data_IF_186238379364
#
_entry.id   IF_186238379364
#
_cell.length_a   1.000
_cell.length_b   1.000
_cell.length_c   1.000
_cell.angle_alpha   90.00
_cell.angle_beta   90.00
_cell.angle_gamma   90.00
#
_symmetry.space_group_name_H-M   'P 1'
#
loop_
_entity.id
_entity.type
_entity.pdbx_description
1 polymer ?
#
# COMPACT_ATOMS: atom_id res chain seq x y z
N UNK A 1 17.05 -75.06 4.54
CA UNK A 1 17.03 -74.91 5.90
C UNK A 1 18.44 -73.70 5.58
N UNK A 2 18.41 -72.49 5.78
CA UNK A 2 18.31 -72.32 7.48
C UNK A 2 17.44 -71.17 8.13
N UNK A 3 17.27 -71.45 9.30
CA UNK A 3 17.04 -70.45 10.76
C UNK A 3 16.83 -69.35 10.61
N UNK A 4 16.17 -68.91 11.41
CA UNK A 4 15.35 -67.62 11.76
C UNK A 4 16.46 -66.48 12.81
N UNK A 5 16.08 -65.46 12.23
CA UNK A 5 16.36 -64.31 13.55
C UNK A 5 15.27 -63.56 13.77
N UNK A 6 14.89 -63.68 15.02
CA UNK A 6 14.35 -63.15 16.35
C UNK A 6 14.50 -61.45 16.20
N UNK A 7 13.53 -60.86 15.76
CA UNK A 7 13.79 -59.06 16.28
C UNK A 7 12.73 -58.99 17.33
N UNK A 8 13.17 -58.64 18.70
CA UNK A 8 12.96 -58.34 19.98
C UNK A 8 12.14 -56.72 19.29
N UNK A 9 11.03 -56.69 19.30
CA UNK A 9 9.98 -55.47 19.83
C UNK A 9 10.33 -54.92 21.12
N UNK A 10 10.84 -53.71 21.43
CA UNK A 10 11.06 -52.56 22.64
C UNK A 10 9.96 -52.06 22.62
N UNK A 11 9.17 -52.39 23.31
CA UNK A 11 7.65 -51.92 24.04
C UNK A 11 8.05 -50.64 24.73
N UNK A 12 7.20 -49.52 24.37
CA UNK A 12 7.70 -48.24 24.96
C UNK A 12 5.85 -48.21 25.67
N UNK A 13 6.55 -47.83 27.04
CA UNK A 13 5.52 -47.76 27.89
C UNK A 13 4.97 -46.28 27.92
N UNK A 14 3.53 -46.06 27.19
CA UNK A 14 3.24 -44.62 27.90
C UNK A 14 2.58 -44.75 29.03
N UNK A 15 2.86 -43.83 29.96
CA UNK A 15 2.12 -43.42 31.13
C UNK A 15 0.58 -42.85 30.92
N UNK A 16 -0.09 -43.04 31.24
CA UNK A 16 -1.06 -42.59 31.14
C UNK A 16 -1.05 -41.30 32.29
N UNK A 17 -1.33 -40.11 32.35
CA UNK A 17 -1.69 -39.11 33.62
C UNK A 17 -3.17 -38.91 33.64
N UNK A 18 -3.42 -38.85 34.49
CA UNK A 18 -5.07 -38.46 34.71
C UNK A 18 -5.56 -36.95 34.76
N UNK A 19 -6.54 -36.49 33.91
CA UNK A 19 -6.72 -35.31 33.89
C UNK A 19 -7.30 -34.82 35.34
N UNK A 20 -7.43 -33.77 35.96
CA UNK A 20 -7.96 -33.16 36.65
C UNK A 20 -8.68 -31.95 36.36
N UNK A 21 -10.04 -32.06 36.28
CA UNK A 21 -10.54 -30.84 36.17
C UNK A 21 -11.08 -29.94 37.17
N UNK A 22 -10.28 -28.38 36.51
CA UNK A 22 -10.89 -27.36 37.65
C UNK A 22 -11.29 -26.72 36.73
N UNK A 23 -12.33 -26.23 37.31
CA UNK A 23 -13.07 -24.79 36.39
C UNK A 23 -12.14 -23.57 35.86
N UNK A 24 -12.31 -22.82 35.19
CA UNK A 24 -11.33 -21.99 35.00
C UNK A 24 -12.77 -20.82 34.90
N UNK A 25 -12.80 -19.60 35.56
CA UNK A 25 -13.32 -18.96 35.43
C UNK A 25 -13.17 -17.77 34.25
N UNK A 26 -14.10 -16.75 34.19
CA UNK A 26 -13.95 -16.02 33.33
C UNK A 26 -12.17 -15.11 33.25
N UNK A 27 -11.49 -14.89 32.34
CA UNK A 27 -10.91 -13.66 32.11
C UNK A 27 -11.15 -12.13 31.83
N UNK A 28 -11.30 -11.73 32.70
CA UNK A 28 -11.52 -10.04 32.31
C UNK A 28 -10.26 -9.63 31.55
N UNK A 29 -10.84 -8.47 31.05
CA UNK A 29 -10.00 -7.71 29.79
C UNK A 29 -9.19 -6.93 30.61
N UNK A 30 -7.58 -6.51 30.69
CA UNK A 30 -7.10 -5.79 31.93
C UNK A 30 -7.92 -4.34 31.39
N UNK A 31 -8.10 -3.37 32.54
CA UNK A 31 -8.59 -1.94 32.38
C UNK A 31 -7.01 -1.59 32.37
N UNK A 32 -7.08 -0.68 31.08
CA UNK A 32 -5.57 0.42 31.58
C UNK A 32 -5.52 1.23 31.98
N UNK A 33 -5.68 1.19 33.61
CA UNK A 33 -6.12 2.15 34.39
C UNK A 33 -5.08 2.67 35.53
N UNK A 34 -4.05 3.10 35.57
CA UNK A 34 -3.12 3.76 36.71
C UNK A 34 -2.25 3.12 37.03
N UNK A 35 -0.99 3.07 36.86
CA UNK A 35 0.44 2.50 37.78
C UNK A 35 1.12 1.88 37.36
N UNK A 36 2.50 1.55 36.45
CA UNK A 36 4.04 1.56 36.57
C UNK A 36 3.90 1.02 34.81
N UNK A 37 5.35 1.93 34.48
CA UNK A 37 5.93 1.78 32.85
C UNK A 37 5.45 0.46 32.40
N UNK A 38 4.39 0.30 31.63
CA UNK A 38 4.23 -0.45 30.77
C UNK A 38 4.77 0.58 29.22
N UNK A 39 6.13 -0.04 28.80
CA UNK A 39 6.36 0.93 27.34
C UNK A 39 5.03 0.25 26.33
N UNK A 40 4.64 1.19 25.89
CA UNK A 40 3.81 0.64 24.67
C UNK A 40 4.50 0.13 23.80
N UNK A 41 4.74 -0.38 23.13
CA UNK A 41 5.20 -1.00 21.47
C UNK A 41 5.54 -0.01 21.09
N UNK A 42 7.04 0.41 20.90
CA UNK A 42 6.81 1.71 19.96
C UNK A 42 6.74 1.42 18.90
N UNK A 43 5.72 2.81 18.60
CA UNK A 43 6.00 2.43 17.23
C UNK A 43 6.36 2.11 16.04
N UNK A 44 6.83 1.31 14.84
CA UNK A 44 8.11 0.87 13.98
C UNK A 44 8.19 1.92 13.44
N UNK A 45 9.18 2.77 13.22
CA UNK A 45 9.69 3.58 12.66
C UNK A 45 9.67 3.52 10.80
N UNK A 46 8.43 4.09 10.60
CA UNK A 46 8.40 4.31 8.71
C UNK A 46 9.56 4.35 8.61
N UNK A 47 10.22 3.81 7.42
CA UNK A 47 11.49 3.98 6.32
C UNK A 47 11.01 5.10 5.40
N UNK A 48 11.74 6.73 5.48
CA UNK A 48 11.39 7.62 4.12
C UNK A 48 12.62 7.10 3.14
N UNK A 49 12.42 7.14 1.64
CA UNK A 49 13.38 7.89 0.71
C UNK A 49 14.27 8.72 0.95
N UNK A 50 15.72 8.37 0.29
CA UNK A 50 16.43 9.49 0.05
C UNK A 50 15.98 10.64 -0.08
N UNK A 51 16.01 11.95 0.62
CA UNK A 51 15.80 12.85 0.83
C UNK A 51 15.81 13.81 -0.75
N UNK A 52 16.91 13.82 -1.50
CA UNK A 52 16.50 13.85 -2.91
C UNK A 52 15.96 12.77 -4.05
N UNK A 53 14.98 12.02 -3.23
CA UNK A 53 14.94 11.12 -4.33
C UNK A 53 13.27 11.61 -3.86
N UNK A 54 12.31 11.13 -5.11
CA UNK A 54 11.02 11.54 -5.15
C UNK A 54 10.26 9.89 -5.98
N UNK A 55 9.26 9.74 -5.11
CA UNK A 55 8.38 7.92 -5.16
C UNK A 55 7.22 8.51 -5.62
N UNK A 56 6.46 8.22 -6.54
CA UNK A 56 5.39 8.80 -6.49
C UNK A 56 4.16 7.67 -6.14
N UNK A 57 4.67 6.08 -6.54
CA UNK A 57 3.81 5.11 -6.23
C UNK A 57 5.32 4.03 -5.55
N UNK A 58 4.68 2.91 -4.76
CA UNK A 58 5.97 2.26 -3.77
C UNK A 58 5.09 0.98 -4.44
N UNK A 59 4.91 -0.03 -5.09
CA UNK A 59 3.91 -1.07 -5.01
C UNK A 59 5.02 -1.98 -4.74
N UNK A 60 4.34 -3.18 -3.82
CA UNK A 60 5.30 -4.66 -3.72
C UNK A 60 4.24 -5.40 -4.16
N UNK A 61 5.04 -6.23 -4.97
CA UNK A 61 4.76 -7.52 -5.77
C UNK A 61 5.14 -8.91 -4.62
N UNK A 62 4.22 -9.75 -4.53
CA UNK A 62 4.16 -10.89 -3.27
C UNK A 62 2.97 -11.76 -4.08
N UNK A 63 3.56 -13.08 -3.88
CA UNK A 63 3.33 -14.37 -4.02
C UNK A 63 3.09 -15.12 -2.49
N UNK A 64 1.88 -15.90 -2.48
CA UNK A 64 1.74 -16.74 -1.61
C UNK A 64 2.90 -18.21 -1.00
N UNK A 65 3.73 -18.52 -2.11
CA UNK A 65 4.33 -19.51 -2.47
C UNK A 65 5.50 -19.45 -3.91
N UNK A 66 6.51 -19.80 -3.91
CA UNK A 66 7.69 -19.55 -4.70
C UNK A 66 7.24 -20.11 -5.75
N UNK A 67 8.20 -20.12 -7.11
CA UNK A 67 7.90 -21.16 -8.70
C UNK A 67 6.23 -20.21 -9.07
N UNK A 68 5.67 -19.18 -8.96
CA UNK A 68 4.48 -18.91 -9.49
C UNK A 68 5.12 -17.77 -10.57
N UNK A 69 6.33 -17.16 -10.93
CA UNK A 69 6.71 -16.46 -11.46
C UNK A 69 6.56 -15.35 -10.89
N UNK A 70 7.01 -14.35 -9.74
CA UNK A 70 6.45 -13.21 -9.42
C UNK A 70 7.46 -12.70 -9.82
N UNK A 71 9.24 -12.76 -10.26
CA UNK A 71 10.19 -12.16 -10.50
C UNK A 71 9.97 -11.65 -11.69
N UNK A 72 9.16 -12.79 -12.88
CA UNK A 72 8.89 -12.22 -14.08
C UNK A 72 7.86 -11.54 -14.50
N UNK A 73 6.67 -12.05 -13.43
CA UNK A 73 5.74 -10.62 -13.33
C UNK A 73 6.48 -9.05 -12.77
N UNK A 74 6.88 -8.81 -11.79
CA UNK A 74 7.85 -7.80 -11.55
C UNK A 74 8.42 -7.08 -13.00
N UNK A 75 9.39 -7.93 -13.30
CA UNK A 75 10.22 -7.16 -14.43
C UNK A 75 8.93 -7.13 -15.51
N UNK A 76 8.13 -7.75 -15.71
CA UNK A 76 7.13 -7.67 -16.88
C UNK A 76 6.48 -6.65 -17.16
N UNK A 77 6.20 -6.44 -15.71
CA UNK A 77 5.37 -4.40 -15.09
C UNK A 77 6.39 -3.61 -15.12
N UNK A 78 7.17 -3.41 -14.52
CA UNK A 78 8.26 -2.49 -15.02
C UNK A 78 8.49 -2.03 -16.38
N UNK A 79 8.81 -3.42 -17.01
CA UNK A 79 9.32 -3.22 -18.90
C UNK A 79 7.96 -2.65 -19.21
N UNK A 80 6.72 -2.59 -18.80
CA UNK A 80 5.59 -2.33 -19.78
C UNK A 80 5.56 -0.66 -19.05
N UNK A 81 5.65 -0.86 -17.62
CA UNK A 81 5.44 1.03 -17.44
C UNK A 81 6.44 1.79 -17.96
N UNK A 82 7.81 1.28 -18.36
CA UNK A 82 9.02 2.06 -18.77
C UNK A 82 8.41 2.27 -20.34
N UNK A 83 7.99 1.12 -20.64
CA UNK A 83 7.05 1.44 -22.52
C UNK A 83 6.01 2.79 -22.35
N UNK A 84 5.30 2.65 -21.76
CA UNK A 84 4.49 4.16 -21.00
C UNK A 84 5.53 5.26 -20.94
N UNK A 85 6.30 4.95 -21.32
CA UNK A 85 7.27 6.55 -20.53
C UNK A 85 7.14 6.77 -19.22
N UNK A 86 7.00 6.00 -18.01
CA UNK A 86 7.24 6.13 -16.54
C UNK A 86 8.76 6.35 -16.12
N UNK A 87 9.15 6.79 -15.57
CA UNK A 87 10.60 6.54 -14.72
C UNK A 87 10.21 5.48 -13.58
N UNK A 88 10.81 4.49 -13.86
CA UNK A 88 10.42 2.93 -13.10
C UNK A 88 12.09 2.52 -12.55
N UNK A 89 11.68 2.04 -11.15
CA UNK A 89 12.54 1.51 -10.33
C UNK A 89 12.57 -0.30 -9.46
N UNK A 90 13.27 -0.57 -9.45
CA UNK A 90 12.83 -2.27 -8.53
C UNK A 90 13.84 -2.20 -7.56
N UNK A 91 13.27 -2.56 -6.76
CA UNK A 91 13.78 -2.95 -5.70
C UNK A 91 13.64 -4.71 -5.20
N UNK A 92 14.67 -5.10 -5.37
CA UNK A 92 14.73 -7.11 -5.68
C UNK A 92 15.24 -7.17 -4.25
N UNK A 93 14.22 -7.48 -3.28
CA UNK A 93 14.14 -7.83 -2.13
C UNK A 93 14.14 -9.59 -1.79
N UNK A 94 14.33 -10.20 -3.05
CA UNK A 94 14.21 -12.26 -3.21
C UNK A 94 15.54 -12.42 -3.30
N UNK A 95 16.60 -12.48 -2.11
CA UNK A 95 17.86 -13.21 -2.22
C UNK A 95 17.87 -14.39 -2.53
N UNK A 96 17.14 -15.14 -2.71
CA UNK A 96 17.10 -16.44 -2.50
C UNK A 96 17.31 -17.30 -4.40
N UNK A 97 17.36 -15.59 -5.16
CA UNK A 97 17.68 -16.28 -6.62
C UNK A 97 17.78 -15.01 -7.43
N UNK A 98 18.76 -14.24 -8.08
CA UNK A 98 19.34 -13.34 -8.88
C UNK A 98 18.47 -12.75 -10.17
N UNK A 99 17.08 -12.87 -10.10
CA UNK A 99 16.25 -13.66 -11.09
C UNK A 99 16.44 -12.10 -11.95
N UNK A 100 16.04 -11.00 -10.97
CA UNK A 100 15.70 -9.71 -11.64
C UNK A 100 17.00 -8.90 -12.22
N UNK A 101 18.15 -8.46 -11.67
CA UNK A 101 19.43 -8.49 -12.05
C UNK A 101 19.66 -9.37 -13.87
N UNK A 102 19.21 -10.30 -13.45
CA UNK A 102 20.06 -10.93 -14.62
C UNK A 102 18.99 -11.24 -15.64
N UNK A 103 17.48 -11.10 -15.52
CA UNK A 103 16.42 -10.73 -16.68
C UNK A 103 16.49 -9.59 -17.44
N UNK A 104 17.15 -8.70 -16.68
CA UNK A 104 17.14 -6.96 -17.23
C UNK A 104 18.38 -6.87 -17.66
N UNK A 105 19.24 -7.74 -17.84
CA UNK A 105 20.59 -8.01 -18.31
C UNK A 105 21.48 -6.68 -17.50
N UNK A 106 21.03 -6.48 -16.26
CA UNK A 106 22.10 -5.69 -15.22
C UNK A 106 23.31 -6.62 -14.59
N UNK A 107 24.47 -5.93 -14.78
CA UNK A 107 25.68 -6.41 -14.05
C UNK A 107 26.39 -5.86 -13.43
N UNK A 108 27.28 -6.32 -12.58
CA UNK A 108 28.17 -5.44 -11.89
C UNK A 108 28.06 -5.02 -10.73
N UNK A 109 28.99 -4.33 -9.65
CA UNK A 109 28.87 -3.88 -8.69
C UNK A 109 28.23 -2.80 -8.43
N UNK A 110 27.56 -2.50 -7.16
CA UNK A 110 27.08 -1.07 -6.96
C UNK A 110 27.77 -0.25 -6.58
N UNK A 111 27.51 0.84 -7.26
CA UNK A 111 28.49 2.32 -7.32
C UNK A 111 28.09 2.89 -6.03
N UNK A 112 28.50 3.14 -5.96
CA UNK A 112 28.57 3.85 -4.44
C UNK A 112 28.68 5.81 -4.02
N UNK A 113 27.85 6.12 -4.48
CA UNK A 113 28.17 7.91 -5.08
C UNK A 113 27.99 8.39 -3.48
N UNK A 114 28.17 10.31 -3.78
CA UNK A 114 28.06 11.14 -2.40
C UNK A 114 26.63 11.06 -1.65
N UNK A 115 25.98 10.83 -1.91
CA UNK A 115 24.83 10.59 -1.15
C UNK A 115 23.89 9.21 -1.03
N UNK A 116 24.69 8.22 -1.31
CA UNK A 116 24.63 6.93 -1.60
C UNK A 116 24.47 5.71 -2.40
N UNK A 117 24.22 4.87 -2.28
CA UNK A 117 23.69 3.61 -3.13
C UNK A 117 23.34 3.76 -4.62
N UNK A 118 24.14 4.08 -5.75
CA UNK A 118 23.61 4.43 -7.20
C UNK A 118 23.04 2.96 -7.68
N UNK A 119 21.26 2.90 -7.91
CA UNK A 119 20.99 1.41 -8.49
C UNK A 119 21.54 1.30 -9.83
N UNK A 120 22.06 0.04 -10.63
CA UNK A 120 22.56 -0.30 -11.95
C UNK A 120 21.01 0.22 -12.83
N UNK A 121 21.52 0.15 -13.67
CA UNK A 121 20.49 0.75 -14.96
C UNK A 121 20.40 -0.41 -16.13
N UNK A 122 19.39 -0.80 -16.50
CA UNK A 122 18.86 -1.64 -17.40
C UNK A 122 18.96 -0.96 -18.58
N UNK A 123 19.10 -1.77 -19.78
CA UNK A 123 19.42 -1.02 -21.52
C UNK A 123 18.17 0.36 -21.57
N UNK A 124 16.83 0.04 -21.33
CA UNK A 124 15.63 0.98 -21.01
C UNK A 124 15.86 1.91 -20.42
N UNK A 125 16.59 1.90 -19.28
CA UNK A 125 16.87 2.88 -18.34
C UNK A 125 15.95 2.62 -16.65
N UNK A 126 15.16 1.10 -16.59
CA UNK A 126 14.69 1.06 -15.40
C UNK A 126 15.73 0.65 -14.72
N UNK A 127 16.10 1.22 -13.44
CA UNK A 127 16.67 1.69 -12.47
C UNK A 127 16.57 0.26 -11.30
N UNK A 128 17.70 -0.39 -11.03
CA UNK A 128 17.76 -1.80 -10.15
C UNK A 128 18.83 -1.67 -9.21
N UNK A 129 18.23 -2.01 -7.67
CA UNK A 129 18.79 -2.51 -6.98
C UNK A 129 18.43 -3.69 -6.23
N UNK A 130 19.24 -4.60 -5.99
CA UNK A 130 19.31 -6.09 -5.37
C UNK A 130 20.37 -6.34 -4.73
N UNK A 131 20.26 -6.93 -3.65
CA UNK A 131 21.04 -7.97 -3.37
C UNK A 131 22.36 -8.63 -3.82
N UNK A 132 22.03 -9.05 -4.31
CA UNK A 132 22.65 -9.95 -5.54
C UNK A 132 23.68 -9.26 -6.08
N UNK A 133 23.88 -7.70 -6.30
CA UNK A 133 24.71 -6.71 -7.34
C UNK A 133 25.67 -6.47 -5.85
N UNK A 134 25.41 -6.96 -4.69
CA UNK A 134 26.76 -6.19 -3.80
C UNK A 134 27.63 -7.65 -3.44
N UNK A 135 27.37 -8.60 -4.06
CA UNK A 135 28.01 -9.84 -3.80
C UNK A 135 28.75 -10.42 -4.68
N UNK A 136 30.42 -10.32 -4.21
CA UNK A 136 31.93 -10.25 -5.31
C UNK A 136 31.39 -11.64 -6.64
N UNK A 137 30.65 -12.45 -6.14
CA UNK A 137 30.30 -13.42 -7.33
C UNK A 137 28.43 -14.28 -6.50
N UNK A 138 28.47 -14.00 -7.93
CA UNK A 138 26.76 -14.98 -8.17
C UNK A 138 26.50 -15.83 -7.34
N UNK A 139 27.07 -16.86 -7.73
CA UNK A 139 27.15 -17.88 -6.60
C UNK A 139 27.62 -18.03 -5.15
N UNK A 140 28.02 -17.30 -4.67
CA UNK A 140 28.64 -16.68 -3.70
C UNK A 140 27.52 -17.33 -2.07
N UNK A 141 27.21 -17.98 -1.59
CA UNK A 141 26.29 -18.87 -0.94
C UNK A 141 26.87 -17.72 0.65
N UNK A 142 25.87 -16.48 0.51
CA UNK A 142 26.18 -15.56 1.60
C UNK A 142 24.42 -16.39 2.84
N UNK A 143 25.33 -16.65 4.02
CA UNK A 143 23.95 -17.25 5.07
C UNK A 143 23.54 -16.11 5.46
N UNK A 144 22.56 -15.25 5.01
CA UNK A 144 22.03 -13.90 5.79
C UNK A 144 20.43 -14.62 6.78
N UNK A 145 20.65 -14.05 7.86
CA UNK A 145 19.31 -13.89 8.44
C UNK A 145 18.49 -13.28 8.35
N UNK A 146 16.91 -13.52 8.59
CA UNK A 146 15.80 -12.60 8.14
C UNK A 146 16.02 -11.24 8.43
N UNK A 147 16.68 -11.29 9.86
CA UNK A 147 16.55 -9.64 10.48
C UNK A 147 17.76 -8.74 9.70
N UNK A 148 18.84 -9.12 9.29
CA UNK A 148 19.86 -8.58 8.14
C UNK A 148 18.98 -8.38 6.97
N UNK A 149 18.77 -9.24 6.39
CA UNK A 149 17.98 -8.93 4.75
C UNK A 149 16.54 -7.69 5.35
N UNK A 150 16.34 -7.72 6.07
CA UNK A 150 14.47 -6.93 6.56
C UNK A 150 15.80 -5.98 6.26
N UNK A 151 16.60 -5.53 7.15
CA UNK A 151 17.59 -4.05 7.56
C UNK A 151 18.17 -3.64 5.94
N UNK A 152 19.05 -4.37 4.90
CA UNK A 152 19.45 -4.30 3.62
C UNK A 152 18.20 -3.82 3.03
N UNK A 153 17.36 -4.30 2.66
CA UNK A 153 16.23 -3.67 1.74
C UNK A 153 15.71 -2.26 2.73
N UNK A 154 15.56 -2.08 3.88
CA UNK A 154 15.26 -0.64 4.46
C UNK A 154 16.32 -0.08 4.13
N UNK A 155 17.76 -0.44 4.39
CA UNK A 155 18.53 0.59 3.80
C UNK A 155 18.79 0.92 2.27
N UNK A 156 17.92 -0.11 1.43
CA UNK A 156 18.14 0.38 -0.30
C UNK A 156 17.15 1.25 -0.37
N UNK A 157 16.03 1.31 0.41
CA UNK A 157 14.96 1.99 0.36
C UNK A 157 15.44 3.51 0.72
N UNK A 158 15.97 3.63 1.37
CA UNK A 158 16.21 4.98 2.27
C UNK A 158 17.98 5.91 1.77
N UNK A 159 18.83 4.96 1.43
CA UNK A 159 20.10 5.19 0.88
C UNK A 159 20.82 5.16 -0.47
N UNK A 160 19.40 4.37 -1.19
CA UNK A 160 19.51 4.62 -2.82
C UNK A 160 19.19 5.61 -3.27
N UNK A 161 20.42 6.15 -4.38
CA UNK A 161 20.18 7.51 -5.02
C UNK A 161 18.64 6.84 -6.26
N UNK A 162 18.04 6.94 -5.52
CA UNK A 162 16.11 6.46 -6.60
C UNK A 162 16.25 7.63 -7.61
N UNK A 163 16.56 9.01 -7.00
CA UNK A 163 16.14 10.17 -8.12
C UNK A 163 14.56 10.23 -8.02
N UNK A 164 13.64 11.17 -9.15
CA UNK A 164 12.36 10.70 -9.43
C UNK A 164 12.40 9.79 -10.37
N UNK A 165 11.56 9.14 -9.52
CA UNK A 165 10.74 7.64 -10.16
C UNK A 165 9.39 7.76 -9.75
N UNK A 166 8.56 7.43 -11.00
CA UNK A 166 7.01 7.17 -10.95
C UNK A 166 6.55 6.52 -10.52
N UNK A 167 7.12 5.07 -10.73
CA UNK A 167 6.81 3.49 -9.67
C UNK A 167 8.15 3.18 -9.36
N UNK A 168 8.25 2.94 -7.95
CA UNK A 168 9.17 1.69 -7.89
C UNK A 168 8.48 0.24 -7.20
N UNK A 169 8.68 -0.48 -7.83
CA UNK A 169 8.47 -1.68 -7.65
C UNK A 169 9.06 -2.54 -6.90
N UNK A 170 8.90 -3.16 -6.07
CA UNK A 170 9.10 -3.84 -4.44
C UNK A 170 8.68 -5.74 -5.12
N UNK A 171 9.58 -6.10 -5.47
CA UNK A 171 9.81 -7.68 -5.38
C UNK A 171 10.15 -8.53 -4.34
N UNK A 172 9.43 -8.95 -3.73
CA UNK A 172 9.17 -9.53 -2.46
C UNK A 172 9.84 -11.11 -2.43
N UNK A 173 10.78 -11.81 -1.62
CA UNK A 173 10.69 -12.80 -1.50
C UNK A 173 9.09 -13.44 -1.01
N UNK A 174 9.18 -14.95 -2.01
CA UNK A 174 7.53 -15.98 -1.47
C UNK A 174 7.10 -15.95 0.03
N UNK A 175 5.76 -16.43 -0.07
CA UNK A 175 5.54 -15.99 1.54
C UNK A 175 5.11 -15.28 2.45
N UNK A 176 5.01 -15.27 3.81
CA UNK A 176 4.88 -14.26 4.66
C UNK A 176 5.75 -13.95 5.99
N UNK A 177 6.85 -14.32 5.47
CA UNK A 177 8.21 -14.54 6.57
C UNK A 177 8.89 -13.27 6.62
N UNK A 178 9.79 -12.57 6.98
CA UNK A 178 10.16 -11.46 7.75
C UNK A 178 10.18 -10.97 6.59
N UNK A 179 10.85 -10.62 5.26
CA UNK A 179 11.08 -9.47 4.72
C UNK A 179 9.76 -8.78 4.44
N UNK A 180 9.04 -9.59 3.84
CA UNK A 180 7.79 -9.46 3.42
C UNK A 180 6.55 -8.15 4.52
N UNK A 181 6.63 -8.84 5.69
CA UNK A 181 6.37 -8.40 7.12
C UNK A 181 6.99 -6.88 7.44
N UNK A 182 8.40 -7.41 7.29
CA UNK A 182 9.24 -5.83 7.82
C UNK A 182 8.79 -4.86 6.63
N UNK A 183 8.68 -4.80 5.01
CA UNK A 183 8.58 -4.24 4.13
C UNK A 183 6.91 -3.36 4.33
N UNK A 184 5.84 -4.38 4.42
CA UNK A 184 4.59 -3.59 4.60
C UNK A 184 4.75 -3.15 6.51
N UNK A 185 5.74 -3.22 7.50
CA UNK A 185 5.32 -2.36 8.81
C UNK A 185 6.38 -1.07 8.43
N UNK A 186 7.46 -1.05 7.55
CA UNK A 186 8.43 -0.39 7.51
C UNK A 186 8.36 0.96 6.46
N UNK A 187 7.91 0.47 5.15
CA UNK A 187 8.11 1.11 3.53
C UNK A 187 6.45 1.33 3.78
N UNK A 188 6.38 2.83 3.32
CA UNK A 188 4.87 3.22 2.99
C UNK A 188 4.44 2.63 1.08
N UNK A 189 3.65 1.70 1.36
CA UNK A 189 3.08 1.12 -0.27
C UNK A 189 2.35 0.99 -0.34
N UNK A 190 1.66 1.91 -1.72
CA UNK A 190 0.46 2.52 -2.24
C UNK A 190 -0.15 1.09 -2.56
N UNK A 191 0.31 0.50 -2.79
CA UNK A 191 -0.24 -0.71 -3.42
C UNK A 191 0.43 -2.29 -3.19
N UNK A 192 -0.42 -3.28 -2.85
CA UNK A 192 0.68 -4.57 -3.08
C UNK A 192 -0.73 -5.62 -4.65
N UNK A 193 0.81 -5.95 -5.03
CA UNK A 193 -0.16 -6.49 -6.37
C UNK A 193 0.30 -8.20 -6.03
N UNK A 194 -0.62 -8.91 -5.62
CA UNK A 194 -0.38 -10.31 -5.68
C UNK A 194 -0.24 -11.53 -6.75
N UNK A 195 0.42 -12.06 -6.96
CA UNK A 195 0.51 -13.19 -8.41
C UNK A 195 0.97 -14.85 -7.64
N UNK A 196 -0.28 -14.82 -8.68
CA UNK A 196 -0.64 -16.20 -8.32
C UNK A 196 -0.43 -17.39 -9.85
N UNK A 197 -0.86 -18.47 -9.70
CA UNK A 197 -0.96 -19.70 -10.82
C UNK A 197 -2.41 -20.29 -10.67
N UNK A 198 -2.79 -20.74 -12.00
CA UNK A 198 -4.05 -21.55 -11.56
C UNK A 198 -3.99 -22.92 -10.86
N UNK A 199 -2.49 -23.17 -10.86
CA UNK A 199 -2.65 -24.60 -9.72
C UNK A 199 -2.37 -24.15 -8.12
N UNK A 200 -2.58 -22.82 -7.69
CA UNK A 200 -2.55 -22.14 -6.68
C UNK A 200 -3.47 -21.84 -5.56
N UNK A 201 -4.55 -21.77 -6.77
CA UNK A 201 -5.64 -20.88 -6.30
C UNK A 201 -6.46 -22.17 -4.76
N UNK A 202 -6.28 -23.42 -5.18
CA UNK A 202 -6.92 -24.39 -3.86
C UNK A 202 -6.70 -23.69 -2.50
N UNK A 203 -4.92 -22.91 -2.13
CA UNK A 203 -4.75 -23.00 -1.12
C UNK A 203 -4.79 -22.07 0.06
N UNK A 204 -4.63 -22.42 1.59
CA UNK A 204 -4.79 -21.55 2.73
C UNK A 204 -3.59 -20.29 2.51
N UNK A 205 -2.50 -20.02 1.60
CA UNK A 205 -1.77 -19.31 1.46
C UNK A 205 -1.60 -17.87 0.98
N UNK A 206 -2.39 -17.55 0.10
CA UNK A 206 -2.98 -16.60 -0.67
C UNK A 206 -3.34 -15.74 0.40
N UNK A 207 -4.65 -16.36 0.91
CA UNK A 207 -5.31 -16.00 1.70
C UNK A 207 -4.66 -15.34 3.62
N UNK A 208 -3.29 -15.92 3.89
CA UNK A 208 -2.27 -15.71 4.64
C UNK A 208 -1.77 -14.25 4.20
N UNK A 209 -1.56 -13.82 3.32
CA UNK A 209 -0.75 -12.75 2.45
C UNK A 209 -1.99 -11.81 2.83
N UNK A 210 -2.88 -11.55 2.09
CA UNK A 210 -4.18 -10.44 2.43
C UNK A 210 -4.55 -10.26 3.85
N UNK A 211 -4.22 -11.57 4.60
CA UNK A 211 -4.70 -10.73 6.28
C UNK A 211 -3.61 -10.26 6.85
N UNK A 212 -2.20 -10.81 6.33
CA UNK A 212 -0.77 -9.94 6.84
C UNK A 212 -1.13 -8.80 6.15
N UNK A 213 -1.60 -8.18 5.02
CA UNK A 213 -1.66 -6.56 4.38
C UNK A 213 -2.73 -6.01 5.15
N UNK A 214 -4.32 -7.51 5.39
CA UNK A 214 -5.17 -6.35 5.98
C UNK A 214 -4.67 -5.74 7.54
N UNK A 215 -3.62 -6.67 8.00
CA UNK A 215 -3.75 -5.91 9.74
C UNK A 215 -2.41 -5.45 10.23
N UNK A 216 -1.82 -5.04 8.71
CA UNK A 216 -1.17 -3.85 8.44
C UNK A 216 -1.28 -2.73 7.66
N UNK A 217 -2.41 -2.66 7.16
CA UNK A 217 -2.96 -1.44 6.66
C UNK A 217 -2.36 -1.17 5.71
N UNK A 218 -1.81 -2.43 4.96
CA UNK A 218 -0.88 -1.95 3.87
C UNK A 218 -2.30 -2.41 2.21
N UNK A 219 -2.11 -1.41 1.53
CA UNK A 219 -3.32 -1.31 0.41
C UNK A 219 -3.37 -2.74 -0.94
N UNK A 220 -4.01 -3.49 -1.24
CA UNK A 220 -4.16 -4.82 -1.87
C UNK A 220 -4.79 -3.74 -3.15
N UNK A 221 -3.40 -3.93 -4.51
CA UNK A 221 -4.37 -3.05 -5.72
C UNK A 221 -4.95 -4.51 -6.40
N UNK A 222 -4.69 -5.36 -6.42
CA UNK A 222 -5.28 -7.10 -7.47
C UNK A 222 -4.56 -7.79 -6.94
N UNK A 223 -4.99 -8.82 -8.00
CA UNK A 223 -4.69 -10.54 -8.02
C UNK A 223 -3.78 -10.27 -9.72
N UNK A 224 -2.28 -10.87 -10.31
CA UNK A 224 -2.63 -11.33 -11.23
C UNK A 224 -2.56 -13.04 -11.30
N UNK A 225 -3.15 -13.39 -11.96
CA UNK A 225 -3.06 -15.02 -12.60
C UNK A 225 -1.83 -15.30 -13.58
N UNK A 226 -0.72 -15.68 -13.00
CA UNK A 226 0.25 -15.69 -14.16
C UNK A 226 0.28 -17.54 -14.42
N UNK A 227 0.91 -17.91 -15.94
CA UNK A 227 0.37 -18.88 -16.50
C UNK A 227 -0.44 -19.37 -16.45
N UNK A 228 -1.40 -18.42 -16.69
CA UNK A 228 -3.04 -19.50 -16.94
C UNK A 228 -3.18 -19.98 -18.08
N UNK A 229 -2.22 -20.07 -19.33
CA UNK A 229 -2.72 -20.35 -20.41
C UNK A 229 -1.45 -20.40 -21.50
N UNK A 230 -1.33 -21.30 -23.14
CA UNK A 230 -0.69 -21.19 -23.56
C UNK A 230 -1.55 -20.51 -24.65
N UNK A 231 -0.83 -19.86 -25.67
CA UNK A 231 -0.86 -19.99 -27.00
C UNK A 231 -0.60 -20.74 -27.90
N UNK A 232 -1.49 -21.53 -28.59
CA UNK A 232 -0.89 -22.28 -29.98
C UNK A 232 -0.58 -22.12 -31.10
N UNK A 233 1.01 -21.99 -31.11
CA UNK A 233 1.51 -21.82 -32.23
C UNK A 233 0.87 -21.67 -33.17
N UNK A 234 0.45 -22.55 -33.77
CA UNK A 234 -0.48 -23.21 -35.07
C UNK A 234 -1.89 -22.30 -35.60
N UNK A 235 -2.67 -22.10 -34.42
CA UNK A 235 -3.99 -21.89 -34.60
C UNK A 235 -4.42 -20.33 -33.75
N UNK A 236 -3.36 -19.87 -32.79
CA UNK A 236 -3.67 -18.75 -31.48
C UNK A 236 -5.13 -19.48 -30.99
N UNK A 237 -5.01 -20.62 -30.72
CA UNK A 237 -6.15 -20.95 -30.12
C UNK A 237 -5.40 -20.96 -28.31
N UNK A 238 -6.27 -20.57 -26.98
CA UNK A 238 -5.59 -20.56 -25.81
C UNK A 238 -6.11 -21.78 -25.65
N UNK A 239 -4.99 -22.46 -24.98
CA UNK A 239 -4.93 -23.93 -24.47
C UNK A 239 -4.42 -23.53 -22.55
N UNK A 240 -5.33 -24.36 -21.93
CA UNK A 240 -5.16 -23.83 -20.32
C UNK A 240 -4.42 -25.56 -19.56
N UNK A 241 -3.35 -25.46 -19.66
CA UNK A 241 -2.58 -26.52 -18.73
C UNK A 241 -3.18 -26.91 -18.05
N UNK A 242 -3.34 -26.31 -16.44
CA UNK A 242 -3.73 -26.01 -15.68
C UNK A 242 -5.14 -26.31 -14.66
N UNK A 243 -5.68 -26.63 -16.09
CA UNK A 243 -7.43 -26.39 -15.92
C UNK A 243 -7.96 -24.85 -16.50
N UNK A 244 -9.48 -24.75 -15.80
CA UNK A 244 -9.53 -23.58 -15.97
C UNK A 244 -9.33 -22.17 -14.68
N UNK A 245 -8.88 -20.95 -15.65
CA UNK A 245 -8.75 -19.89 -14.35
C UNK A 245 -10.09 -19.84 -13.57
N UNK A 246 -9.03 -19.42 -12.14
CA UNK A 246 -10.60 -19.39 -11.30
C UNK A 246 -10.05 -18.01 -10.70
N UNK A 247 -9.22 -17.21 -11.12
CA UNK A 247 -8.71 -15.90 -10.89
C UNK A 247 -10.03 -15.22 -10.38
N UNK A 248 -10.44 -15.04 -11.03
CA UNK A 248 -11.63 -13.47 -10.73
C UNK A 248 -12.11 -14.48 -9.16
N UNK A 249 -12.55 -15.47 -9.26
CA UNK A 249 -13.33 -16.23 -7.67
C UNK A 249 -12.22 -16.00 -6.57
N UNK A 250 -10.75 -16.42 -6.86
CA UNK A 250 -9.92 -15.97 -5.77
C UNK A 250 -9.55 -14.50 -5.34
N UNK A 251 -9.75 -13.08 -6.49
CA UNK A 251 -9.86 -12.29 -6.11
C UNK A 251 -10.97 -11.37 -5.38
N UNK A 252 -12.12 -11.98 -6.05
CA UNK A 252 -13.48 -11.51 -4.90
C UNK A 252 -13.53 -12.55 -3.65
N UNK A 253 -12.68 -13.52 -3.52
CA UNK A 253 -12.41 -14.45 -1.87
C UNK A 253 -11.48 -13.59 -1.20
N UNK A 254 -10.52 -12.61 -1.61
CA UNK A 254 -9.56 -11.57 -1.16
C UNK A 254 -9.68 -10.14 -1.07
N UNK A 255 -11.14 -9.83 -1.51
CA UNK A 255 -11.76 -8.43 -1.44
C UNK A 255 -10.70 -7.61 -2.34
N UNK A 256 -10.69 -8.43 -3.42
CA UNK A 256 -10.07 -7.69 -4.61
C UNK A 256 -10.48 -7.87 -5.89
N UNK A 257 -9.54 -7.24 -7.06
CA UNK A 257 -9.94 -7.45 -8.51
C UNK A 257 -9.10 -8.04 -9.13
N UNK A 258 -8.94 -8.84 -10.60
CA UNK A 258 -8.32 -9.74 -11.23
C UNK A 258 -7.97 -8.26 -12.15
N UNK A 259 -6.65 -7.87 -11.95
CA UNK A 259 -5.85 -7.37 -12.68
C UNK A 259 -6.00 -7.85 -14.10
N UNK A 260 -5.71 -9.48 -14.31
CA UNK A 260 -5.69 -9.95 -15.28
C UNK A 260 -4.87 -11.35 -15.48
N UNK A 261 -4.82 -11.92 -16.78
CA UNK A 261 -4.41 -13.23 -16.64
C UNK A 261 -3.12 -13.31 -17.81
N UNK A 262 -1.75 -13.42 -17.02
CA UNK A 262 -0.66 -13.65 -17.86
C UNK A 262 -0.43 -15.19 -18.91
N UNK A 263 0.07 -15.41 -19.98
CA UNK A 263 0.62 -16.87 -20.34
C UNK A 263 1.74 -17.19 -19.86
N UNK A 264 1.48 -18.49 -19.72
CA UNK A 264 3.17 -19.55 -19.62
C UNK A 264 3.82 -19.15 -21.25
N UNK A 265 4.58 -18.59 -21.09
CA UNK A 265 4.93 -18.32 -22.41
C UNK A 265 6.52 -18.52 -22.51
N UNK A 266 7.61 -19.42 -23.75
CA UNK A 266 8.50 -19.87 -23.03
C UNK A 266 9.39 -18.75 -23.72
N UNK A 267 9.07 -17.39 -24.40
CA UNK A 267 10.09 -16.21 -24.74
C UNK A 267 10.62 -15.55 -23.68
N UNK A 268 9.28 -15.85 -22.37
CA UNK A 268 9.53 -15.15 -21.24
C UNK A 268 11.35 -15.73 -20.53
N UNK A 269 11.05 -17.26 -20.31
CA UNK A 269 12.04 -17.90 -19.72
C UNK A 269 13.19 -17.57 -20.75
N UNK A 270 13.33 -18.08 -22.01
CA UNK A 270 14.57 -17.19 -23.18
C UNK A 270 15.13 -15.88 -22.60
N UNK A 271 14.18 -15.11 -23.20
CA UNK A 271 15.10 -13.58 -22.90
C UNK A 271 14.94 -13.71 -21.39
N UNK A 272 14.92 -13.65 -20.75
CA UNK A 272 15.05 -13.50 -19.37
C UNK A 272 16.83 -14.41 -18.92
N UNK A 273 16.41 -15.47 -19.42
CA UNK A 273 17.56 -15.93 -19.24
C UNK A 273 19.09 -15.76 -19.99
N UNK A 274 18.70 -14.72 -21.09
CA UNK A 274 19.67 -13.93 -22.23
C UNK A 274 19.30 -12.43 -21.42
N UNK A 275 19.31 -12.30 -20.39
CA UNK A 275 18.94 -10.54 -20.10
C UNK A 275 18.47 -9.89 -20.81
N UNK A 276 17.63 -10.07 -21.90
CA UNK A 276 16.91 -9.46 -22.84
C UNK A 276 15.24 -9.42 -22.15
N UNK A 277 14.55 -9.58 -21.34
CA UNK A 277 13.43 -9.52 -20.95
C UNK A 277 12.56 -8.29 -21.47
N UNK A 278 13.62 -7.04 -21.54
CA UNK A 278 12.70 -5.68 -22.14
C UNK A 278 12.28 -5.98 -23.52
N UNK A 279 12.75 -6.82 -24.36
CA UNK A 279 12.28 -7.20 -25.61
C UNK A 279 10.79 -7.70 -25.70
N UNK A 280 10.42 -8.79 -24.94
CA UNK A 280 9.23 -9.21 -24.58
C UNK A 280 8.06 -7.99 -25.00
N UNK A 281 7.48 -8.49 -25.67
CA UNK A 281 5.76 -7.87 -26.42
C UNK A 281 4.69 -8.73 -26.62
N UNK A 282 3.98 -8.32 -25.37
CA UNK A 282 2.35 -8.98 -25.00
C UNK A 282 1.59 -8.26 -24.79
N UNK A 283 0.89 -8.24 -25.47
CA UNK A 283 -0.91 -7.89 -25.64
C UNK A 283 -1.60 -7.75 -23.92
N UNK A 284 -1.37 -9.04 -23.28
CA UNK A 284 -1.92 -9.73 -22.12
C UNK A 284 -0.78 -8.95 -20.95
N UNK A 285 0.55 -8.09 -21.26
CA UNK A 285 1.27 -7.75 -20.52
C UNK A 285 0.73 -6.19 -20.48
N UNK A 286 0.51 -6.09 -21.34
CA UNK A 286 -0.05 -4.73 -22.08
C UNK A 286 -1.43 -4.16 -20.95
N UNK A 287 -2.55 -5.06 -21.28
CA UNK A 287 -3.71 -5.47 -20.64
C UNK A 287 -3.27 -5.43 -18.91
N UNK A 288 -2.66 -6.25 -18.25
CA UNK A 288 -2.78 -6.26 -17.07
C UNK A 288 -2.13 -4.61 -16.55
N UNK A 289 -0.99 -3.82 -17.06
CA UNK A 289 -0.38 -2.64 -17.01
C UNK A 289 -1.11 -1.69 -17.15
N UNK A 290 -2.27 -1.89 -18.01
CA UNK A 290 -3.40 -0.79 -18.56
C UNK A 290 -4.49 -0.66 -17.04
N UNK A 291 -4.95 -1.95 -16.40
CA UNK A 291 -5.00 -2.27 -15.57
C UNK A 291 -4.41 -1.79 -14.00
N UNK A 292 -3.39 -1.97 -13.99
CA UNK A 292 -2.26 -1.50 -12.54
C UNK A 292 -2.36 0.03 -12.82
N UNK A 293 -2.24 0.97 -13.56
CA UNK A 293 -1.78 2.47 -14.28
C UNK A 293 -3.41 2.91 -13.59
N UNK A 294 -4.02 2.22 -14.50
CA UNK A 294 -5.75 3.24 -13.69
C UNK A 294 -5.97 2.73 -12.07
N UNK A 295 -5.32 1.70 -11.40
CA UNK A 295 -5.41 1.77 -9.86
C UNK A 295 -4.29 3.66 -9.07
N UNK A 296 -3.71 3.29 -10.00
CA UNK A 296 -2.57 4.53 -9.37
C UNK A 296 -2.79 6.21 -10.13
N UNK A 297 -3.78 6.02 -10.84
CA UNK A 297 -4.28 7.29 -11.70
C UNK A 297 -4.58 8.08 -10.79
N UNK A 298 -4.60 8.95 -10.64
CA UNK A 298 -5.77 10.19 -9.65
C UNK A 298 -7.34 10.08 -10.07
N UNK A 299 -7.67 9.25 -11.28
CA UNK A 299 -8.73 9.44 -11.23
C UNK A 299 -9.64 7.99 -10.96
N UNK A 300 -8.96 7.31 -9.89
CA UNK A 300 -9.09 6.07 -9.23
C UNK A 300 -8.53 6.25 -7.75
N UNK A 301 -8.17 6.95 -7.42
CA UNK A 301 -8.58 7.12 -5.76
C UNK A 301 -9.99 7.14 -6.15
N UNK A 302 -9.95 5.98 -5.12
CA UNK A 302 -11.61 5.64 -4.83
C UNK A 302 -12.35 7.19 -4.07
N UNK A 303 -12.82 8.43 -5.16
CA UNK A 303 -13.71 9.27 -4.23
C UNK A 303 -14.23 8.57 -3.23
N UNK A 304 -13.73 8.87 -2.07
CA UNK A 304 -14.04 8.24 -0.87
C UNK A 304 -15.60 9.10 -0.83
N UNK A 305 -16.06 8.48 -1.43
CA UNK A 305 -17.70 8.48 -1.36
C UNK A 305 -18.12 7.56 -0.48
N UNK A 306 -18.15 8.57 0.75
CA UNK A 306 -18.82 7.62 2.36
C UNK A 306 -20.03 7.38 1.53
N UNK A 307 -20.14 6.03 1.02
CA UNK A 307 -21.44 5.71 1.06
C UNK A 307 -22.01 5.49 2.46
N UNK A 308 -22.70 6.69 2.58
CA UNK A 308 -23.11 7.14 3.86
C UNK A 308 -24.40 5.41 4.16
N UNK A 309 -23.50 4.22 4.99
CA UNK A 309 -24.09 2.95 5.27
C UNK A 309 -25.43 3.72 5.99
N UNK A 310 -26.47 3.41 5.60
CA UNK A 310 -27.66 2.62 6.05
C UNK A 310 -27.86 2.87 7.50
N UNK A 311 -27.54 3.72 8.22
CA UNK A 311 -27.67 3.34 9.75
C UNK A 311 -26.15 3.75 11.11
N UNK A 312 -25.44 4.83 10.39
CA UNK A 312 -24.32 5.47 11.15
C UNK A 312 -24.79 6.77 11.49
N UNK A 313 -24.72 7.10 12.32
CA UNK A 313 -24.66 8.67 13.17
C UNK A 313 -23.23 9.25 12.85
N UNK A 314 -23.81 10.55 11.55
CA UNK A 314 -22.80 11.13 11.46
C UNK A 314 -22.68 12.63 11.72
N UNK A 315 -21.50 13.45 12.07
CA UNK A 315 -21.79 15.07 11.69
C UNK A 315 -21.14 15.61 11.05
N UNK A 316 -21.39 16.41 10.07
CA UNK A 316 -21.32 17.01 9.10
C UNK A 316 -21.24 18.40 9.57
N UNK A 317 -20.04 18.82 9.46
CA UNK A 317 -19.48 20.57 9.25
C UNK A 317 -19.36 20.97 7.90
N UNK A 318 -20.40 22.22 7.48
CA UNK A 318 -20.04 23.09 6.45
C UNK A 318 -19.53 24.80 6.94
N UNK A 319 -18.74 24.51 6.15
CA UNK A 319 -17.86 25.91 6.18
C UNK A 319 -18.57 27.23 5.91
N UNK A 320 -19.49 28.35 6.34
CA UNK A 320 -20.23 29.45 5.80
C UNK A 320 -19.71 30.80 5.81
N UNK A 321 -20.08 31.62 4.95
CA UNK A 321 -19.86 33.00 5.35
C UNK A 321 -20.83 33.73 4.33
N UNK A 322 -21.38 34.48 5.03
CA UNK A 322 -22.95 35.67 4.11
C UNK A 322 -23.75 34.60 4.00
N UNK A 323 -24.19 33.62 4.41
CA UNK A 323 -25.11 32.47 3.54
C UNK A 323 -25.02 31.66 3.18
N UNK A 324 -23.69 31.42 2.38
CA UNK A 324 -23.06 30.67 1.76
C UNK A 324 -21.73 29.67 2.22
N UNK A 325 -21.43 28.75 1.30
CA UNK A 325 -20.34 27.94 1.06
C UNK A 325 -19.38 28.54 1.14
N UNK A 326 -18.21 28.82 2.41
CA UNK A 326 -17.34 29.84 2.15
C UNK A 326 -16.13 30.02 1.53
N UNK A 327 -15.99 30.33 0.42
CA UNK A 327 -14.59 30.48 -0.41
C UNK A 327 -13.48 30.03 0.12
N UNK A 328 -13.40 30.17 1.29
CA UNK A 328 -11.90 30.15 2.28
C UNK A 328 -12.00 29.30 4.33
N UNK A 329 -11.56 28.20 4.20
CA UNK A 329 -12.14 27.64 5.14
C UNK A 329 -11.41 28.53 6.55
N UNK A 330 -10.11 28.82 6.09
CA UNK A 330 -9.35 29.69 7.50
C UNK A 330 -10.15 30.98 7.63
N UNK A 331 -11.61 31.49 7.03
CA UNK A 331 -11.73 33.18 7.29
C UNK A 331 -13.31 32.99 7.35
N UNK A 332 -13.88 31.82 7.64
CA UNK A 332 -15.24 31.66 7.84
C UNK A 332 -15.64 32.41 9.94
N UNK A 333 -16.42 32.58 9.69
CA UNK A 333 -17.04 33.01 10.74
C UNK A 333 -17.92 32.05 11.63
N UNK A 334 -18.65 31.60 10.55
CA UNK A 334 -19.73 30.74 11.08
C UNK A 334 -19.56 29.41 10.36
N UNK A 335 -20.05 28.32 11.09
CA UNK A 335 -20.77 26.88 10.85
C UNK A 335 -21.23 25.89 10.88
N UNK A 336 -22.48 25.56 9.82
CA UNK A 336 -23.86 24.77 10.12
C UNK A 336 -22.73 22.80 10.16
N UNK A 337 -23.39 22.83 11.63
CA UNK A 337 -23.38 21.46 11.62
C UNK A 337 -24.03 20.64 11.56
N UNK A 338 -24.54 19.69 10.88
CA UNK A 338 -25.69 18.83 10.40
C UNK A 338 -25.63 17.39 11.21
N UNK A 339 -26.38 16.98 11.77
CA UNK A 339 -26.46 15.87 12.45
C UNK A 339 -27.36 14.90 11.14
N UNK A 340 -26.47 13.62 10.67
CA UNK A 340 -27.57 12.63 9.79
C UNK A 340 -27.82 11.29 10.15
N UNK A 341 -28.71 10.64 10.21
CA UNK A 341 -29.01 8.91 10.70
C UNK A 341 -29.68 8.48 9.72
N UNK A 342 -29.26 7.58 9.17
CA UNK A 342 -29.42 6.59 8.02
C UNK A 342 -29.69 7.56 6.72
N UNK A 343 -28.91 8.39 6.62
CA UNK A 343 -29.36 9.28 5.18
C UNK A 343 -30.42 10.56 5.84
N UNK A 344 -31.04 10.46 6.61
CA UNK A 344 -32.06 11.25 6.73
C UNK A 344 -31.66 13.01 8.17
N UNK A 345 -31.38 13.85 7.91
CA UNK A 345 -31.28 15.32 8.50
C UNK A 345 -31.89 14.95 9.93
N UNK A 346 -31.58 14.93 11.01
CA UNK A 346 -31.95 15.32 12.14
C UNK A 346 -31.93 16.24 13.09
N UNK A 347 -30.52 17.35 13.09
CA UNK A 347 -30.69 18.50 13.73
C UNK A 347 -29.47 19.20 12.61
N UNK A 348 -29.73 20.43 12.77
CA UNK A 348 -28.89 21.60 12.61
C UNK A 348 -28.55 22.26 13.74
N UNK A 349 -27.49 23.12 13.95
CA UNK A 349 -26.64 23.64 14.85
C UNK A 349 -25.64 24.87 14.39
N UNK A 350 -25.25 25.43 14.53
CA UNK A 350 -24.98 26.70 13.95
C UNK A 350 -23.49 27.45 15.01
N UNK A 351 -22.54 26.80 14.83
CA UNK A 351 -21.34 26.92 15.85
C UNK A 351 -20.40 28.42 15.08
N UNK A 352 -20.13 29.31 15.67
CA UNK A 352 -18.63 30.39 15.42
C UNK A 352 -17.61 29.92 15.58
N UNK A 353 -16.89 30.35 15.21
CA UNK A 353 -15.28 30.27 15.19
C UNK A 353 -15.40 31.23 16.67
N UNK A 354 -13.80 30.27 17.12
CA UNK A 354 -13.12 31.26 18.21
C UNK A 354 -12.21 32.09 17.50
N UNK A 355 -11.73 32.95 18.49
CA UNK A 355 -11.06 33.89 18.14
C UNK A 355 -9.91 33.15 17.23
N UNK A 356 -9.33 34.07 16.39
CA UNK A 356 -8.06 33.31 15.42
C UNK A 356 -6.87 32.79 16.08
N UNK A 357 -6.98 31.55 16.56
CA UNK A 357 -5.77 30.40 17.31
C UNK A 357 -5.74 29.74 15.84
N UNK A 358 -4.63 29.31 15.56
CA UNK A 358 -4.05 28.47 14.40
C UNK A 358 -4.10 27.51 14.93
N UNK A 359 -5.61 26.53 14.31
CA UNK A 359 -5.43 25.16 14.84
C UNK A 359 -6.56 24.78 15.95
N UNK A 360 -7.58 26.13 16.20
CA UNK A 360 -8.85 25.78 17.17
C UNK A 360 -10.03 25.10 16.16
N UNK A 361 -10.07 25.25 14.99
CA UNK A 361 -10.86 24.78 14.51
C UNK A 361 -10.74 23.44 14.09
N UNK A 362 -10.17 22.79 13.73
CA UNK A 362 -9.78 20.97 13.69
C UNK A 362 -10.03 20.63 15.15
N UNK A 363 -9.51 21.03 16.30
CA UNK A 363 -9.55 20.70 17.74
C UNK A 363 -11.41 21.20 18.31
N UNK A 364 -12.14 22.27 17.48
CA UNK A 364 -13.80 22.60 18.01
C UNK A 364 -14.32 21.03 17.00
N UNK A 365 -14.46 20.86 15.41
CA UNK A 365 -14.88 19.68 15.22
C UNK A 365 -14.60 18.27 15.55
N UNK A 366 -13.53 18.07 15.89
CA UNK A 366 -13.19 16.86 16.97
C UNK A 366 -14.01 16.77 18.27
N UNK A 367 -14.03 17.95 19.02
CA UNK A 367 -14.89 17.97 19.81
C UNK A 367 -16.31 17.84 19.90
N UNK A 368 -16.89 18.60 18.62
CA UNK A 368 -18.21 18.21 18.70
C UNK A 368 -18.54 16.91 17.90
N UNK A 369 -17.87 15.79 18.09
CA UNK A 369 -17.88 14.50 17.39
C UNK A 369 -18.34 15.03 15.09
N UNK A 370 -17.67 16.16 14.97
CA UNK A 370 -17.65 15.86 13.50
C UNK A 370 -16.98 15.05 12.72
N UNK A 371 -17.57 14.25 11.82
CA UNK A 371 -17.02 13.06 10.85
C UNK A 371 -16.15 13.83 9.48
N UNK A 372 -17.54 14.96 8.77
CA UNK A 372 -16.58 15.55 8.09
C UNK A 372 -16.91 16.91 7.50
N UNK A 373 -16.11 17.84 6.69
CA UNK A 373 -16.11 19.06 6.37
C UNK A 373 -15.98 19.68 5.06
N UNK A 374 -17.89 20.08 4.71
CA UNK A 374 -17.49 20.84 3.30
C UNK A 374 -17.13 22.35 3.11
N UNK A 375 -16.21 22.17 2.67
CA UNK A 375 -15.71 24.65 2.32
C UNK A 375 -15.05 24.02 0.96
N UNK A 376 -15.28 25.59 0.35
CA UNK A 376 -15.14 26.09 -1.13
C UNK A 376 -13.97 26.30 -1.31
N UNK A 377 -12.62 26.01 -0.15
CA UNK A 377 -11.49 26.04 -0.34
C UNK A 377 -10.68 26.14 1.22
N UNK A 378 -9.58 25.45 0.96
CA UNK A 378 -9.26 24.69 1.93
C UNK A 378 -7.29 25.24 1.98
N UNK A 379 -6.90 25.87 2.89
CA UNK A 379 -5.23 25.21 2.92
C UNK A 379 -4.67 24.62 3.32
N UNK A 380 -3.51 24.12 2.73
CA UNK A 380 -2.86 22.83 2.78
C UNK A 380 -2.84 22.70 4.74
N UNK A 381 -2.05 23.71 5.56
CA UNK A 381 -1.60 23.31 6.91
C UNK A 381 -3.65 22.71 7.07
N UNK A 382 -4.46 23.48 7.25
CA UNK A 382 -5.40 23.04 7.42
C UNK A 382 -6.21 21.95 7.67
N UNK A 383 -5.94 21.41 6.17
CA UNK A 383 -6.36 20.07 5.27
C UNK A 383 -5.37 19.23 6.56
N UNK A 384 -4.06 19.16 6.78
CA UNK A 384 -3.34 18.33 7.39
C UNK A 384 -3.91 18.02 8.96
N UNK A 385 -4.19 19.19 9.40
CA UNK A 385 -5.17 19.37 10.94
C UNK A 385 -5.91 18.37 11.09
N UNK A 386 -6.70 18.81 9.75
CA UNK A 386 -8.45 17.53 10.19
C UNK A 386 -7.89 16.52 9.51
N UNK A 387 -7.17 16.32 8.72
CA UNK A 387 -6.97 14.53 8.33
C UNK A 387 -6.46 13.53 9.33
N UNK A 388 -5.93 14.63 10.34
CA UNK A 388 -5.05 13.96 11.15
C UNK A 388 -5.73 14.12 12.67
N UNK A 389 -7.03 14.96 12.12
CA UNK A 389 -8.20 14.39 13.77
C UNK A 389 -9.02 13.37 12.84
N UNK A 390 -8.90 12.63 12.02
CA UNK A 390 -9.89 11.85 11.21
C UNK A 390 -11.07 12.08 10.73
N UNK A 391 -11.09 13.50 10.29
CA UNK A 391 -12.18 14.20 9.49
C UNK A 391 -12.02 14.43 8.05
N UNK A 392 -12.86 13.87 7.32
CA UNK A 392 -12.57 14.22 6.14
C UNK A 392 -13.14 15.28 5.67
N UNK A 393 -12.70 16.05 4.73
CA UNK A 393 -12.31 17.36 3.49
C UNK A 393 -13.35 17.18 2.31
N UNK A 394 -13.88 17.84 2.39
CA UNK A 394 -14.66 17.78 0.56
C UNK A 394 -14.77 19.69 0.59
N UNK A 395 -13.59 20.13 -0.70
CA UNK A 395 -12.87 21.09 -1.01
C UNK A 395 -13.88 21.59 -2.42
N UNK A 396 -14.37 22.68 -2.93
CA UNK A 396 -14.45 22.99 -4.01
C UNK A 396 -15.93 23.33 -3.52
N UNK A 397 -16.74 22.99 -2.79
CA UNK A 397 -18.34 23.62 -2.50
C UNK A 397 -18.56 24.56 -2.78
N UNK A 398 -19.16 25.28 -3.92
CA UNK A 398 -19.93 26.40 -3.76
C UNK A 398 -21.86 26.95 -3.85
N UNK A 399 -22.01 27.85 -3.55
CA UNK A 399 -23.32 27.94 -3.58
C UNK A 399 -24.06 27.89 -2.12
N UNK A 400 -24.96 27.10 -1.72
CA UNK A 400 -26.26 26.99 -0.49
C UNK A 400 -25.27 26.39 0.22
N UNK A 401 -25.67 26.36 1.28
CA UNK A 401 -24.90 24.72 2.03
C UNK A 401 -25.87 23.68 1.91
N UNK A 402 -27.13 23.83 2.45
CA UNK A 402 -28.50 23.03 1.70
C UNK A 402 -27.93 21.99 0.24
N UNK A 403 -27.38 22.77 -0.51
CA UNK A 403 -27.41 22.14 -2.29
C UNK A 403 -25.63 21.14 -2.07
N UNK A 404 -25.42 22.17 -1.46
CA UNK A 404 -23.40 20.98 -0.96
C UNK A 404 -23.72 19.95 -0.21
N UNK A 405 -25.13 20.35 1.19
CA UNK A 405 -25.46 19.08 1.78
C UNK A 405 -25.97 18.04 0.93
N UNK A 406 -26.45 18.71 0.33
CA UNK A 406 -27.55 17.35 -0.69
C UNK A 406 -26.64 16.89 -1.56
N UNK A 407 -25.68 17.46 -2.26
CA UNK A 407 -25.12 16.54 -3.19
C UNK A 407 -23.64 15.70 -2.73
N UNK A 408 -23.37 15.90 -0.87
CA UNK A 408 -22.89 15.04 -0.63
C UNK A 408 -23.83 13.87 0.05
N UNK A 409 -25.13 13.93 0.31
CA UNK A 409 -25.78 12.42 0.59
C UNK A 409 -26.35 12.15 -0.33
N UNK A 410 -26.04 12.64 -1.67
CA UNK A 410 -26.51 11.91 -2.87
C UNK A 410 -25.09 11.19 -3.34
N UNK A 411 -24.25 11.62 -2.58
CA UNK A 411 -22.83 10.76 -3.51
C UNK A 411 -22.39 11.84 -4.53
N UNK A 412 -22.43 13.12 -5.00
CA UNK A 412 -22.27 13.42 -6.24
C UNK A 412 -21.50 14.54 -6.09
N UNK A 413 -21.29 14.76 -4.61
CA UNK A 413 -20.10 16.30 -4.33
C UNK A 413 -18.82 15.77 -4.65
N UNK A 414 -17.95 16.19 -5.64
CA UNK A 414 -16.52 15.48 -6.02
C UNK A 414 -16.16 16.82 -5.17
N UNK A 415 -14.99 16.34 -4.67
CA UNK A 415 -14.17 17.27 -4.09
C UNK A 415 -12.73 17.58 -5.16
N UNK A 416 -12.94 18.96 -5.42
CA UNK A 416 -11.66 19.74 -6.07
C UNK A 416 -10.50 19.66 -5.05
N UNK A 417 -9.14 20.06 -5.85
CA UNK A 417 -7.71 20.13 -5.13
C UNK A 417 -8.02 21.86 -5.72
N UNK A 418 -8.29 22.37 -5.28
CA UNK A 418 -8.54 24.14 -4.95
C UNK A 418 -8.15 23.95 -3.74
N UNK A 419 -6.13 23.82 -3.87
CA UNK A 419 -5.67 24.56 -2.98
C UNK A 419 -5.71 26.27 -2.95
N UNK A 420 -5.79 26.86 -1.82
CA UNK A 420 -5.51 27.98 -2.13
C UNK A 420 -4.53 28.71 -1.72
N UNK A 421 -3.77 29.01 -2.71
CA UNK A 421 -2.71 29.87 -2.83
C UNK A 421 -2.02 30.80 -1.84
N UNK A 422 -2.68 30.42 -0.81
CA UNK A 422 -1.72 31.70 -0.09
C UNK A 422 -0.79 31.40 1.03
N UNK A 423 0.30 32.23 0.24
CA UNK A 423 1.63 32.42 0.39
C UNK A 423 1.86 31.94 2.06
N UNK A 424 3.37 31.33 2.33
CA UNK A 424 3.34 31.22 3.89
C UNK A 424 3.62 32.82 4.80
N UNK A 425 2.66 33.06 5.47
CA UNK A 425 2.44 33.66 6.23
C UNK A 425 3.06 33.26 7.38
N UNK A 426 4.36 32.93 7.96
CA UNK A 426 4.92 32.99 9.19
C UNK A 426 4.18 33.94 10.22
N UNK A 427 4.01 33.22 11.28
CA UNK A 427 3.34 34.12 12.68
C UNK A 427 4.48 34.51 12.86
N UNK A 428 5.45 35.45 12.55
CA UNK A 428 6.38 36.14 13.40
C UNK A 428 6.26 36.81 14.67
N UNK A 429 6.31 36.52 15.94
CA UNK A 429 6.60 37.00 17.21
C UNK A 429 7.26 38.18 16.70
N UNK A 430 6.55 39.68 16.70
CA UNK A 430 7.02 40.78 17.21
C UNK A 430 6.94 41.05 18.18
N UNK A 431 7.94 40.91 19.04
CA UNK A 431 8.31 41.10 20.26
C UNK A 431 8.43 42.81 19.90
N UNK A 432 7.94 44.06 20.83
CA UNK A 432 8.68 45.52 20.92
C UNK A 432 8.47 46.25 20.54
N UNK A 433 7.59 47.24 21.44
CA UNK A 433 8.63 48.49 21.90
C UNK A 433 7.84 49.85 21.20
N UNK A 434 7.30 50.45 21.99
CA UNK A 434 7.44 51.91 22.42
C UNK A 434 6.08 52.36 21.95
N UNK A 435 5.86 53.17 22.81
CA UNK A 435 4.53 54.71 23.14
C UNK A 435 5.97 55.37 22.41
N UNK A 436 5.25 56.23 22.05
CA UNK A 436 4.96 57.97 22.36
C UNK A 436 4.53 58.63 21.13
N UNK A 437 3.72 59.83 21.18
CA UNK A 437 3.39 60.39 20.65
C UNK A 437 2.16 60.60 19.83
#
# INVERSE_FOLDING_TARGET
>A
VPQGNSRKRTEVNVRKKKNNSQEQEGREQPDCGAQGNSECPAAIPRFSPHSEATIKHTVAVMSGKGGVGKSAVTMLLAVALRRLGFEVGILDADITGPSVPRGLGVSGPIMVGEAGAIPSKSSTGIKVMSMNLILPAEDDAVIWRGPLISSAVGQFYQECEWGNLDYLLIDLPPGTADVPLTVMQSIPLDGIILVTSPQELAGMIVGKAVRMAAQLDAPITGLIENMSYVTCPSCGERVEPFGPSHGEEAASRMGTDLLGSLPLDRAISELADGGRLEEYESPAVEAVIGAVVRRFSDENKPEETISITKGENMKIAIVMSGGEVSPHFGRAEEFMVVEVEGGEIRSREILHAPAHECGALPALFAQNGVASVIAGGIGGGAMQHLERAGIHVYAGAKGSPEDALGSLLAGTLTSSEEICGGGMGTCGHDDGGGCDH
#
